data_IF_504339535188
#
_entry.id   IF_504339535188
#
_cell.length_a   1.000
_cell.length_b   1.000
_cell.length_c   1.000
_cell.angle_alpha   90.00
_cell.angle_beta   90.00
_cell.angle_gamma   90.00
#
_symmetry.space_group_name_H-M   'P 1'
#
loop_
_entity.id
_entity.type
_entity.pdbx_description
1 polymer ?
#
# COMPACT_ATOMS: atom_id res chain seq x y z
N UNK A 1 -4.68 -2.79 -3.34
CA UNK A 1 -3.84 -3.30 -2.54
C UNK A 1 -2.85 -2.69 -3.30
N UNK A 2 -1.57 -2.07 -2.38
CA UNK A 2 -0.70 -0.83 -2.81
C UNK A 2 -0.02 -1.56 -3.54
N UNK A 3 0.97 -2.76 -3.10
CA UNK A 3 1.72 -3.50 -4.02
C UNK A 3 1.23 -3.73 -5.49
N UNK A 4 0.19 -3.70 -5.63
CA UNK A 4 -0.44 -4.18 -7.42
C UNK A 4 -0.43 -3.05 -7.91
N UNK A 5 -1.03 -1.98 -7.28
CA UNK A 5 -1.12 -0.74 -7.97
C UNK A 5 0.32 -0.07 -8.58
N UNK A 6 1.55 -0.29 -7.46
CA UNK A 6 2.76 0.14 -7.99
C UNK A 6 3.47 -1.00 -9.23
N UNK A 7 2.70 -2.24 -8.77
CA UNK A 7 3.18 -3.23 -10.11
C UNK A 7 2.77 -3.03 -11.11
N UNK A 8 1.52 -2.73 -11.08
CA UNK A 8 0.90 -2.74 -12.80
C UNK A 8 1.25 -1.08 -13.35
N UNK A 9 2.31 -0.21 -12.58
CA UNK A 9 2.92 0.96 -12.71
C UNK A 9 1.61 1.95 -13.17
N UNK A 10 0.51 1.44 -12.21
CA UNK A 10 -0.42 2.58 -12.30
C UNK A 10 -1.99 2.13 -12.44
N UNK A 11 -1.78 1.14 -13.58
CA UNK A 11 -3.12 0.50 -14.15
C UNK A 11 -4.05 0.38 -13.60
N UNK A 12 -4.31 -0.59 -12.33
CA UNK A 12 -4.76 -1.58 -11.38
C UNK A 12 -4.89 0.00 -10.16
N UNK A 13 -6.03 0.57 -9.69
CA UNK A 13 -6.20 1.87 -8.98
C UNK A 13 -6.69 1.19 -7.62
N UNK A 14 -5.59 1.79 -6.80
CA UNK A 14 -5.95 0.99 -5.08
C UNK A 14 -7.53 1.81 -4.78
N UNK A 15 -8.20 0.76 -4.23
CA UNK A 15 -9.31 1.46 -3.46
C UNK A 15 -9.74 2.11 -2.19
N UNK A 16 -9.89 3.54 -2.02
CA UNK A 16 -10.07 3.84 -0.73
C UNK A 16 -11.53 3.40 -0.28
N UNK A 17 -11.39 2.96 1.09
CA UNK A 17 -12.47 2.21 1.99
C UNK A 17 -12.63 2.74 3.02
N UNK A 18 -14.15 2.87 3.79
CA UNK A 18 -13.64 3.70 5.38
C UNK A 18 -14.64 2.43 5.64
N UNK A 19 -14.71 2.43 7.10
CA UNK A 19 -15.86 1.41 7.70
C UNK A 19 -16.25 3.28 8.91
N UNK A 20 -17.54 2.76 8.78
CA UNK A 20 -18.50 3.79 9.62
C UNK A 20 -18.98 3.21 10.76
N UNK A 21 -19.17 3.89 12.19
CA UNK A 21 -19.57 2.94 13.43
C UNK A 21 -21.10 3.08 13.71
N UNK A 22 -20.85 1.95 13.66
CA UNK A 22 -22.71 1.83 14.13
C UNK A 22 -22.75 2.15 15.62
N UNK A 23 -23.96 2.72 15.94
CA UNK A 23 -24.45 3.58 17.17
C UNK A 23 -25.24 2.53 18.14
N UNK A 24 -26.07 1.80 17.07
CA UNK A 24 -26.93 0.80 17.80
C UNK A 24 -26.77 -0.71 17.87
N UNK A 25 -25.85 -0.95 17.12
CA UNK A 25 -25.52 -2.69 16.64
C UNK A 25 -24.01 -2.67 16.81
N UNK A 26 -23.76 -3.96 17.11
CA UNK A 26 -22.28 -4.22 16.87
C UNK A 26 -21.89 -5.01 15.42
N UNK A 27 -20.82 -4.64 14.95
CA UNK A 27 -20.34 -5.12 13.82
C UNK A 27 -19.51 -5.78 13.94
N UNK A 28 -19.05 -7.48 13.06
CA UNK A 28 -18.12 -7.67 13.32
C UNK A 28 -17.69 -8.42 11.84
N UNK A 29 -16.24 -8.09 11.47
CA UNK A 29 -15.53 -8.53 10.08
C UNK A 29 -14.57 -9.42 10.16
N UNK A 30 -14.36 -10.26 9.75
CA UNK A 30 -13.14 -11.15 9.00
C UNK A 30 -12.47 -10.50 7.81
N UNK A 31 -11.01 -10.39 7.63
CA UNK A 31 -10.49 -9.63 6.71
C UNK A 31 -9.32 -10.52 6.11
N UNK A 32 -9.20 -10.87 4.96
CA UNK A 32 -8.00 -11.74 4.42
C UNK A 32 -7.23 -10.83 3.31
N UNK A 33 -6.12 -10.75 3.92
CA UNK A 33 -4.69 -9.80 3.03
C UNK A 33 -3.90 -10.69 2.06
N UNK A 34 -4.00 -10.93 1.12
CA UNK A 34 -3.08 -11.51 0.33
C UNK A 34 -1.84 -10.30 0.20
N UNK A 35 -0.67 -10.97 0.54
CA UNK A 35 0.53 -10.02 0.47
C UNK A 35 1.61 -10.54 -0.06
N UNK A 36 2.78 -9.91 -0.92
CA UNK A 36 4.15 -10.16 -1.06
C UNK A 36 4.52 -11.12 0.03
N UNK A 37 6.07 -11.88 0.01
CA UNK A 37 6.99 -11.78 1.21
C UNK A 37 7.53 -10.56 0.89
N UNK A 38 8.48 -10.45 2.49
CA UNK A 38 8.71 -8.68 2.56
C UNK A 38 10.29 -8.96 1.66
N UNK A 39 10.64 -9.60 0.95
CA UNK A 39 12.09 -9.69 0.35
C UNK A 39 11.75 -9.38 -1.36
N UNK A 40 10.15 -9.61 -2.02
CA UNK A 40 9.74 -9.87 -2.93
C UNK A 40 9.88 -7.81 -3.60
N UNK A 41 10.71 -7.66 -4.62
CA UNK A 41 10.81 -6.89 -5.23
C UNK A 41 9.45 -6.49 -5.85
N UNK A 42 8.96 -5.34 -5.85
CA UNK A 42 8.32 -4.39 -6.66
C UNK A 42 8.55 -3.51 -7.57
N UNK A 43 8.47 -3.71 -8.87
CA UNK A 43 8.73 -3.14 -9.69
C UNK A 43 8.14 -3.40 -11.19
N UNK A 44 7.84 -2.70 -11.84
CA UNK A 44 6.91 -2.60 -13.42
C UNK A 44 8.10 -3.07 -14.24
N UNK A 45 7.16 -3.93 -15.71
CA UNK A 45 7.84 -4.17 -16.67
C UNK A 45 7.78 -3.13 -17.53
N UNK A 46 6.76 -2.33 -17.41
CA UNK A 46 6.55 -1.09 -18.24
C UNK A 46 7.91 -0.03 -18.82
N UNK A 47 7.57 0.19 -19.74
CA UNK A 47 8.80 1.17 -20.36
C UNK A 47 9.37 2.45 -19.84
N UNK A 48 8.00 2.82 -19.46
CA UNK A 48 8.12 4.34 -18.89
C UNK A 48 7.69 3.73 -17.12
N UNK A 49 8.53 4.07 -16.21
CA UNK A 49 8.31 3.51 -14.77
C UNK A 49 7.90 4.97 -14.02
N UNK A 50 6.42 5.08 -13.47
CA UNK A 50 6.19 5.64 -12.44
C UNK A 50 6.47 5.67 -10.87
N UNK A 51 7.23 4.56 -10.80
CA UNK A 51 7.82 4.03 -9.50
C UNK A 51 8.77 3.73 -9.11
N UNK A 52 9.67 4.05 -8.33
CA UNK A 52 11.35 3.18 -8.44
C UNK A 52 11.12 1.62 -7.91
N UNK A 53 12.03 1.17 -8.35
CA UNK A 53 12.23 -0.73 -7.41
C UNK A 53 12.55 0.09 -5.88
N UNK A 54 11.57 -0.74 -5.29
CA UNK A 54 11.88 -1.16 -3.95
C UNK A 54 11.26 -2.82 -3.32
N UNK A 55 11.28 -3.13 -2.20
CA UNK A 55 11.05 -4.33 -1.71
C UNK A 55 9.63 -4.23 -0.97
N UNK A 56 9.33 -5.00 -0.52
CA UNK A 56 8.15 -5.15 0.61
C UNK A 56 8.47 -4.66 1.71
N UNK A 57 9.44 -5.35 2.53
CA UNK A 57 9.85 -4.67 3.50
C UNK A 57 10.36 -2.97 3.34
N UNK A 58 10.72 -2.65 2.78
CA UNK A 58 11.03 -1.56 2.30
C UNK A 58 9.77 -0.49 2.48
N UNK A 59 8.76 -0.99 1.60
CA UNK A 59 7.16 -0.10 1.32
C UNK A 59 6.38 -0.18 3.54
N UNK A 60 6.46 -1.22 3.77
CA UNK A 60 6.40 -1.58 5.36
C UNK A 60 7.08 -0.55 6.04
N UNK A 61 8.07 -0.64 6.20
CA UNK A 61 8.63 0.47 6.87
C UNK A 61 8.68 1.30 6.65
N UNK A 62 8.76 2.26 5.58
CA UNK A 62 8.42 3.85 5.64
C UNK A 62 6.92 3.68 5.61
N UNK A 63 5.99 2.63 5.44
CA UNK A 63 4.65 3.55 6.40
C UNK A 63 5.15 3.65 7.77
N UNK A 64 5.76 2.69 8.52
CA UNK A 64 5.97 3.04 9.49
C UNK A 64 6.30 4.03 10.14
N UNK A 65 7.67 4.76 9.60
CA UNK A 65 8.24 5.79 10.11
C UNK A 65 7.56 6.96 9.54
N UNK A 66 6.56 6.85 8.60
CA UNK A 66 5.37 7.95 7.92
C UNK A 66 4.69 8.41 9.20
N UNK A 67 4.31 7.04 9.82
CA UNK A 67 3.29 7.13 10.80
C UNK A 67 3.72 7.23 12.33
N UNK A 68 5.06 7.28 12.41
CA UNK A 68 5.64 7.68 13.77
C UNK A 68 5.78 9.58 13.49
N UNK A 69 6.24 10.03 12.40
CA UNK A 69 6.70 10.93 11.92
C UNK A 69 5.96 12.09 11.75
N UNK A 70 4.53 11.61 11.06
CA UNK A 70 3.71 12.70 10.81
C UNK A 70 2.11 12.30 11.80
N UNK A 71 2.02 11.12 12.38
CA UNK A 71 0.89 10.58 12.69
C UNK A 71 -0.19 9.73 11.44
N UNK A 72 0.19 9.59 9.96
CA UNK A 72 -0.55 8.99 8.99
C UNK A 72 0.75 8.65 7.99
N UNK A 73 -0.26 7.79 7.14
CA UNK A 73 0.61 7.29 6.39
C UNK A 73 0.67 8.08 4.85
N UNK A 74 1.63 7.89 4.36
CA UNK A 74 1.98 8.75 3.06
C UNK A 74 2.03 7.69 1.96
N UNK A 75 2.42 6.63 1.70
CA UNK A 75 2.62 5.79 0.31
C UNK A 75 3.27 6.34 -0.27
N UNK A 76 2.84 5.40 -1.43
CA UNK A 76 3.19 5.07 -2.71
C UNK A 76 4.28 6.47 -3.46
N UNK A 77 3.46 7.30 -3.05
CA UNK A 77 4.37 9.12 -3.19
C UNK A 77 5.25 9.13 -2.88
N UNK A 78 6.34 8.10 -1.40
CA UNK A 78 7.42 7.80 -1.03
C UNK A 78 8.51 7.11 -2.21
N UNK A 79 8.41 6.62 -3.06
CA UNK A 79 8.59 5.67 -4.11
C UNK A 79 8.33 6.22 -5.38
N UNK A 80 7.52 7.24 -5.82
CA UNK A 80 7.87 8.04 -7.60
C UNK A 80 9.43 8.02 -7.93
N UNK A 81 9.03 8.12 -8.94
CA UNK A 81 10.45 8.57 -9.96
C UNK A 81 11.52 9.85 -10.01
#
# INVERSE_FOLDING_TARGET
MVSFYAWSNGVFKSVEHRVIANKQFERFSTAYFLCPSFETMIESSEKSLIYKRFSFREFRQQVQDDVKRHGHKIGLSRFIL
#
